data_IF_597708017876
#
_entry.id   IF_597708017876
#
_cell.length_a   1.000
_cell.length_b   1.000
_cell.length_c   1.000
_cell.angle_alpha   90.00
_cell.angle_beta   90.00
_cell.angle_gamma   90.00
#
_symmetry.space_group_name_H-M   'P 1'
#
loop_
_entity.id
_entity.type
_entity.pdbx_description
1 polymer ?
#
# COMPACT_ATOMS: atom_id res chain seq x y z
N UNK A 1 12.93 -2.91 13.56
CA UNK A 1 13.33 -2.01 12.59
C UNK A 1 13.96 -1.16 12.57
N UNK A 2 14.87 -1.00 12.98
CA UNK A 2 16.21 -0.18 13.23
C UNK A 2 17.34 -0.10 12.78
N UNK A 3 17.50 -1.30 11.67
CA UNK A 3 18.84 -1.94 11.42
C UNK A 3 18.67 -1.09 9.74
N UNK A 4 19.80 -0.36 9.24
CA UNK A 4 19.62 -0.06 7.79
C UNK A 4 19.75 -1.65 7.09
N UNK A 5 19.01 -0.94 5.65
CA UNK A 5 18.85 -2.71 4.73
C UNK A 5 18.07 -3.34 5.16
N UNK A 6 17.11 -3.24 6.22
CA UNK A 6 16.08 -3.66 6.91
C UNK A 6 14.72 -3.76 5.79
N UNK A 7 14.19 -4.73 5.64
CA UNK A 7 13.22 -4.98 4.27
C UNK A 7 11.48 -4.17 5.09
N UNK A 8 11.01 -3.99 4.18
CA UNK A 8 9.76 -3.42 4.65
C UNK A 8 8.58 -4.33 4.53
N UNK A 9 7.48 -4.93 5.58
CA UNK A 9 6.62 -5.92 5.33
C UNK A 9 5.12 -4.90 5.20
N UNK A 10 4.40 -5.80 5.10
CA UNK A 10 3.03 -5.15 5.16
C UNK A 10 2.83 -4.68 6.25
N UNK A 11 3.49 -5.09 7.33
CA UNK A 11 3.13 -4.03 8.97
C UNK A 11 3.35 -3.01 8.71
N UNK A 12 4.32 -2.48 8.48
CA UNK A 12 5.15 -1.45 8.22
C UNK A 12 4.48 -0.22 7.56
N UNK A 13 3.52 -1.05 6.02
CA UNK A 13 3.02 -0.07 4.96
C UNK A 13 1.90 0.26 6.02
N UNK A 14 1.08 -0.61 6.79
CA UNK A 14 0.15 -0.36 7.07
C UNK A 14 0.06 0.59 8.59
N UNK A 15 1.43 0.32 8.68
CA UNK A 15 1.87 1.29 10.21
C UNK A 15 1.73 2.99 9.53
N UNK A 16 2.80 3.34 8.48
CA UNK A 16 2.29 4.10 7.52
C UNK A 16 1.29 4.97 7.20
N UNK A 17 0.43 4.22 6.55
CA UNK A 17 -0.40 4.49 6.17
C UNK A 17 -1.60 5.50 7.63
N UNK A 18 -1.75 4.51 8.42
CA UNK A 18 -2.11 5.03 9.96
C UNK A 18 -1.52 6.53 10.41
N UNK A 19 -0.01 6.43 10.43
CA UNK A 19 1.08 7.42 10.57
C UNK A 19 0.51 8.61 10.01
N UNK A 20 0.60 9.22 8.67
CA UNK A 20 0.90 9.97 7.62
C UNK A 20 -1.28 10.14 7.38
N UNK A 21 -2.00 9.29 7.49
CA UNK A 21 -3.39 9.40 7.68
C UNK A 21 -3.72 9.77 5.96
N UNK A 22 -2.86 8.64 5.50
CA UNK A 22 -3.65 8.15 3.88
C UNK A 22 -3.42 6.96 3.64
N UNK A 23 -4.56 6.63 2.55
CA UNK A 23 -4.36 5.46 2.29
C UNK A 23 -3.21 5.08 0.94
N UNK A 24 -2.39 3.90 0.97
CA UNK A 24 -1.85 3.42 0.32
C UNK A 24 -2.29 2.52 -0.71
N UNK A 25 -1.76 2.27 -1.55
CA UNK A 25 -2.26 1.27 -2.92
C UNK A 25 -1.12 0.56 -2.79
N UNK A 26 -0.70 -0.92 -2.97
CA UNK A 26 -0.02 -1.43 -3.38
C UNK A 26 0.15 -2.76 -4.56
N UNK A 27 0.49 -2.40 -5.77
CA UNK A 27 0.50 -3.27 -7.16
C UNK A 27 1.09 -4.33 -6.79
N UNK A 28 1.42 -5.66 -6.29
CA UNK A 28 1.50 -7.02 -5.60
C UNK A 28 0.76 -8.13 -6.57
N UNK A 29 1.07 -9.09 -6.15
CA UNK A 29 0.59 -10.21 -6.49
C UNK A 29 1.00 -11.66 -5.02
N UNK A 30 0.47 -12.37 -5.05
CA UNK A 30 0.74 -13.71 -4.30
C UNK A 30 1.25 -14.24 -4.88
N UNK A 31 2.09 -15.43 -4.40
CA UNK A 31 3.44 -16.34 -5.18
C UNK A 31 2.76 -17.11 -6.60
N UNK A 32 1.66 -17.26 -6.87
CA UNK A 32 0.84 -17.99 -7.70
C UNK A 32 -0.35 -17.16 -8.29
N UNK A 33 -0.75 -15.75 -7.31
CA UNK A 33 -1.96 -15.02 -7.93
C UNK A 33 -2.05 -14.25 -8.95
N UNK A 34 -2.93 -13.29 -9.48
CA UNK A 34 -3.07 -12.36 -10.07
C UNK A 34 -2.00 -11.20 -9.50
N UNK A 35 -1.47 -10.63 -10.89
CA UNK A 35 -1.41 -8.59 -9.92
C UNK A 35 -2.88 -8.22 -9.78
N UNK A 36 -2.35 -7.58 -8.47
CA UNK A 36 -3.86 -6.68 -7.49
C UNK A 36 -3.40 -5.58 -6.90
N UNK A 37 -4.33 -4.65 -6.93
CA UNK A 37 -4.23 -3.62 -6.12
C UNK A 37 -4.44 -4.07 -4.40
N UNK A 38 -3.42 -4.00 -3.56
CA UNK A 38 -4.28 -4.05 -2.44
C UNK A 38 -4.17 -3.07 -1.60
N UNK A 39 -4.77 -2.81 -0.77
CA UNK A 39 -5.09 -1.55 0.00
C UNK A 39 -5.08 -1.58 1.44
N UNK A 40 -4.10 -0.81 2.15
CA UNK A 40 -4.07 -0.34 2.90
C UNK A 40 -4.42 1.29 3.66
N UNK A 41 -5.94 1.04 4.65
CA UNK A 41 -6.19 1.85 4.55
C UNK A 41 -5.57 2.95 6.04
N UNK A 42 -5.59 4.17 6.17
CA UNK A 42 -5.03 4.74 7.09
C UNK A 42 -6.27 4.82 8.23
N UNK A 43 -7.12 4.24 8.06
CA UNK A 43 -8.60 4.40 9.50
C UNK A 43 -9.23 3.13 9.05
N UNK A 44 -8.49 2.16 10.40
CA UNK A 44 -9.54 0.83 10.41
C UNK A 44 -10.71 1.28 10.57
N UNK A 45 -11.46 2.21 10.80
CA UNK A 45 -12.97 2.61 11.49
C UNK A 45 -13.67 3.90 11.18
N UNK A 46 -14.23 3.95 10.17
CA UNK A 46 -15.46 5.41 10.24
C UNK A 46 -16.84 5.13 9.73
N UNK A 47 -16.65 4.61 8.45
CA UNK A 47 -17.71 3.60 7.23
C UNK A 47 -18.01 2.44 6.84
N UNK A 48 -18.29 1.81 7.64
CA UNK A 48 -18.91 0.48 6.41
C UNK A 48 -19.62 1.60 5.82
N UNK A 49 -19.47 0.21 4.11
CA UNK A 49 -20.41 0.77 3.07
C UNK A 49 -19.54 1.79 2.14
N UNK A 50 -18.64 2.37 2.26
CA UNK A 50 -17.89 3.12 1.41
C UNK A 50 -17.06 2.61 0.72
N UNK A 51 -16.89 2.65 -0.77
CA UNK A 51 -15.81 1.83 -1.22
C UNK A 51 -15.04 2.75 -1.29
N UNK A 52 -13.75 2.25 -1.10
CA UNK A 52 -12.04 3.07 -1.37
C UNK A 52 -12.23 3.49 -2.88
N UNK A 53 -12.53 4.05 -2.82
CA UNK A 53 -12.09 4.51 -4.83
C UNK A 53 -10.43 5.37 -4.49
N UNK A 54 -9.54 4.46 -5.86
CA UNK A 54 -8.54 5.29 -6.12
C UNK A 54 -8.40 6.94 -6.70
N UNK A 55 -7.63 7.27 -5.75
CA UNK A 55 -7.57 8.98 -5.86
C UNK A 55 -6.77 9.92 -5.84
N UNK A 56 -6.18 10.69 -6.14
CA UNK A 56 -4.74 11.26 -6.00
C UNK A 56 -4.56 11.99 -4.86
N UNK A 57 -5.30 11.77 -3.57
CA UNK A 57 -4.68 11.94 -2.46
C UNK A 57 -4.18 10.72 -1.57
N UNK A 58 -4.08 9.33 -2.16
CA UNK A 58 -3.50 8.37 -2.00
C UNK A 58 -2.09 8.24 -2.24
N UNK A 59 -1.17 7.20 -1.63
CA UNK A 59 -0.04 6.43 -2.00
C UNK A 59 -0.42 5.14 -2.81
N UNK A 60 0.94 5.27 -3.85
CA UNK A 60 0.74 4.52 -5.00
C UNK A 60 2.34 3.78 -4.89
N UNK A 61 2.94 2.36 -4.36
CA UNK A 61 3.02 1.85 -5.21
C UNK A 61 2.99 0.62 -5.76
N UNK A 62 4.27 0.15 -6.47
CA UNK A 62 4.51 -1.20 -7.30
C UNK A 62 5.32 -2.13 -6.61
N UNK A 63 4.89 -3.09 -6.69
CA UNK A 63 6.08 -4.11 -5.89
C UNK A 63 6.67 -5.08 -6.98
N UNK A 64 7.50 -4.32 -7.31
CA UNK A 64 8.65 -4.89 -8.34
C UNK A 64 9.55 -6.19 -8.09
N UNK A 65 9.28 -7.27 -9.11
CA UNK A 65 9.87 -8.64 -8.67
C UNK A 65 9.54 -9.25 -7.47
N UNK A 66 8.54 -8.77 -6.51
CA UNK A 66 8.02 -9.55 -5.06
C UNK A 66 9.50 -8.87 -4.42
N UNK A 67 10.44 -8.05 -4.61
CA UNK A 67 11.57 -7.72 -3.93
C UNK A 67 11.58 -6.18 -4.39
N UNK A 68 11.10 -5.28 -4.81
CA UNK A 68 11.07 -3.54 -4.71
C UNK A 68 9.98 -3.41 -4.57
N UNK A 69 10.04 -1.48 -3.61
CA UNK A 69 8.84 -1.01 -3.91
C UNK A 69 9.22 0.13 -4.52
N UNK A 70 7.88 0.28 -5.34
CA UNK A 70 8.74 1.95 -6.51
C UNK A 70 7.64 2.83 -6.56
N UNK A 71 7.66 3.96 -6.42
CA UNK A 71 6.60 5.24 -6.31
C UNK A 71 5.59 4.77 -7.35
N UNK A 72 4.46 4.93 -7.76
CA UNK A 72 4.10 5.21 -8.90
C UNK A 72 3.30 6.19 -8.44
N UNK A 73 3.79 7.71 -9.76
CA UNK A 73 2.99 9.21 -9.51
C UNK A 73 1.96 9.00 -10.35
N UNK A 74 1.48 8.90 -11.42
CA UNK A 74 0.75 8.13 -11.98
C UNK A 74 -0.49 7.31 -12.22
N UNK A 75 -1.78 7.22 -12.05
CA UNK A 75 -2.45 6.14 -12.05
C UNK A 75 -3.87 6.73 -12.67
N UNK A 76 -3.76 6.52 -14.08
CA UNK A 76 -4.59 6.74 -14.85
C UNK A 76 -6.03 5.67 -14.67
#
# INVERSE_FOLDING_TARGET
MEEDGTWATDAEILATACLLRTDIFVFTRSANGPWMWHLFKSTSLKKKGRPVKRNNKSLYFYHHNLNHYMVVHDVY
#
